data_IF_225740553585
#
_entry.id   IF_225740553585
#
_cell.length_a   1.000
_cell.length_b   1.000
_cell.length_c   1.000
_cell.angle_alpha   90.00
_cell.angle_beta   90.00
_cell.angle_gamma   90.00
#
_symmetry.space_group_name_H-M   'P 1'
#
loop_
_entity.id
_entity.type
_entity.pdbx_description
1 polymer ?
#
# COMPACT_ATOMS: atom_id res chain seq x y z
N UNK A 1 -5.39 1.78 11.60
CA UNK A 1 -5.49 2.20 12.30
C UNK A 1 -4.84 3.95 12.84
N UNK A 2 -5.48 4.89 12.09
CA UNK A 2 -5.59 6.19 12.49
C UNK A 2 -5.71 6.38 14.24
N UNK A 3 -4.59 6.80 14.59
CA UNK A 3 -4.16 7.18 16.07
C UNK A 3 -5.76 7.90 16.60
N UNK A 4 -5.73 7.53 18.04
CA UNK A 4 -7.60 7.48 18.48
C UNK A 4 -8.10 8.65 18.84
N UNK A 5 -8.77 9.02 18.29
CA UNK A 5 -9.20 10.54 17.70
C UNK A 5 -9.15 11.27 19.48
N UNK A 6 -8.62 12.31 19.36
CA UNK A 6 -8.38 12.80 20.87
C UNK A 6 -9.76 12.72 21.89
N UNK A 7 -10.95 12.68 20.75
CA UNK A 7 -12.53 12.17 21.39
C UNK A 7 -12.36 10.86 22.80
N UNK A 8 -11.50 9.90 22.05
CA UNK A 8 -11.42 8.26 23.03
C UNK A 8 -10.34 8.72 23.88
N UNK A 9 -8.79 9.40 23.00
CA UNK A 9 -8.24 9.65 24.79
C UNK A 9 -8.94 10.32 25.83
N UNK A 10 -9.57 11.16 25.50
CA UNK A 10 -10.28 11.95 26.66
C UNK A 10 -11.39 11.08 27.37
N UNK A 11 -11.74 10.51 26.29
CA UNK A 11 -12.67 9.55 27.16
C UNK A 11 -11.97 8.18 27.80
N UNK A 12 -11.02 7.52 27.79
CA UNK A 12 -10.23 7.19 28.49
C UNK A 12 -9.44 8.05 29.20
N UNK A 13 -8.99 8.48 29.37
CA UNK A 13 -8.32 9.44 30.45
C UNK A 13 -9.46 10.10 31.52
N UNK A 14 -10.69 10.26 31.06
CA UNK A 14 -11.97 10.70 31.96
C UNK A 14 -12.43 9.17 32.94
N UNK A 15 -12.15 7.82 32.51
CA UNK A 15 -12.50 6.87 32.75
C UNK A 15 -11.54 5.72 34.03
N UNK A 16 -10.35 6.30 33.85
CA UNK A 16 -9.05 6.31 33.72
C UNK A 16 -8.93 6.99 35.40
N UNK A 17 -9.42 7.96 35.28
CA UNK A 17 -9.57 8.69 36.71
C UNK A 17 -10.79 8.55 37.57
N UNK A 18 -11.84 7.83 37.28
CA UNK A 18 -12.70 7.29 38.09
C UNK A 18 -12.32 5.94 38.36
N UNK A 19 -11.64 5.32 38.28
CA UNK A 19 -10.94 4.01 38.89
C UNK A 19 -10.50 3.89 39.49
N UNK A 20 -11.25 2.86 41.04
CA UNK A 20 -10.46 2.78 41.85
C UNK A 20 -8.95 3.05 42.22
N UNK A 21 -8.46 3.79 43.00
CA UNK A 21 -7.22 3.61 43.25
C UNK A 21 -6.17 1.98 43.34
N UNK A 22 -6.67 1.43 43.68
CA UNK A 22 -6.39 0.11 44.06
C UNK A 22 -5.97 -0.51 42.43
N UNK A 23 -6.91 -0.56 41.59
CA UNK A 23 -7.00 -0.87 39.74
C UNK A 23 -5.73 0.21 39.62
N UNK A 24 -5.80 1.64 39.22
CA UNK A 24 -4.60 1.89 39.02
C UNK A 24 -3.48 2.09 38.85
N UNK A 25 -3.25 1.44 40.29
CA UNK A 25 -1.89 1.05 41.01
C UNK A 25 -1.61 -0.30 40.38
N UNK A 26 -2.27 -1.39 40.42
CA UNK A 26 -2.51 -2.72 39.69
C UNK A 26 -1.79 -2.66 38.60
N UNK A 27 -2.56 -1.86 37.15
CA UNK A 27 -2.56 -1.03 35.58
C UNK A 27 -0.67 -0.83 35.74
N UNK A 28 -0.82 0.11 36.51
CA UNK A 28 0.96 0.86 36.70
C UNK A 28 2.16 0.09 36.97
N UNK A 29 1.89 -0.78 37.91
CA UNK A 29 2.54 -2.17 38.35
C UNK A 29 3.02 -3.51 37.68
N UNK A 30 2.14 -3.36 36.50
CA UNK A 30 1.79 -4.72 35.73
C UNK A 30 3.47 -4.82 35.04
N UNK A 31 3.82 -5.86 35.24
CA UNK A 31 5.49 -5.68 34.72
C UNK A 31 5.75 -6.63 32.65
N UNK A 32 4.20 -7.22 32.56
CA UNK A 32 3.94 -7.49 31.54
C UNK A 32 2.84 -6.45 30.61
N UNK A 33 2.95 -6.53 29.17
CA UNK A 33 1.87 -6.20 28.48
C UNK A 33 0.62 -6.72 28.22
N UNK A 34 1.18 -7.91 28.22
CA UNK A 34 -0.60 -9.02 28.95
C UNK A 34 -1.18 -9.00 29.96
N UNK A 35 -0.36 -8.69 31.14
CA UNK A 35 -1.00 -8.24 32.18
C UNK A 35 -1.87 -6.96 32.49
N UNK A 36 -1.25 -6.15 31.82
CA UNK A 36 -1.83 -4.65 31.75
C UNK A 36 -3.14 -5.16 30.81
N UNK A 37 -2.68 -5.55 29.46
CA UNK A 37 -4.15 -6.13 28.86
C UNK A 37 -5.10 -6.60 29.20
N UNK A 38 -5.05 -7.47 30.13
CA UNK A 38 -5.69 -8.69 31.02
C UNK A 38 -6.48 -7.94 31.79
N UNK A 39 -6.02 -7.16 32.82
CA UNK A 39 -6.22 -6.04 33.57
C UNK A 39 -7.22 -4.87 32.95
N UNK A 40 -6.67 -4.53 32.04
CA UNK A 40 -7.55 -3.44 31.23
C UNK A 40 -9.06 -3.70 30.72
N UNK A 41 -9.16 -4.81 30.18
CA UNK A 41 -9.49 -5.89 29.21
C UNK A 41 -11.16 -5.84 29.78
N UNK A 42 -11.18 -6.34 31.23
CA UNK A 42 -11.82 -6.36 32.30
C UNK A 42 -12.64 -5.49 32.42
N UNK A 43 -11.91 -4.25 32.25
CA UNK A 43 -12.63 -3.01 33.16
C UNK A 43 -13.09 -2.08 32.00
N UNK A 44 -13.54 -3.06 30.51
CA UNK A 44 -13.96 -2.57 29.24
C UNK A 44 -15.77 -2.62 29.41
N UNK A 45 -16.53 -2.05 29.46
CA UNK A 45 -18.21 -2.16 29.12
C UNK A 45 -18.90 -1.98 28.21
N UNK A 46 -20.04 -2.37 27.94
CA UNK A 46 -20.56 -1.90 26.57
C UNK A 46 -20.91 -0.37 26.45
N UNK A 47 -21.12 0.28 27.17
CA UNK A 47 -20.67 2.27 26.97
C UNK A 47 -19.47 2.61 26.07
N UNK A 48 -18.59 1.91 26.77
CA UNK A 48 -16.96 1.96 25.68
C UNK A 48 -17.03 1.86 24.83
N UNK A 49 -17.56 0.60 24.04
CA UNK A 49 -17.98 -0.01 22.66
C UNK A 49 -18.29 0.57 22.07
N UNK A 50 -19.57 1.42 22.35
CA UNK A 50 -21.06 2.28 21.70
C UNK A 50 -20.08 3.97 21.92
N UNK A 51 -19.10 4.56 22.28
CA UNK A 51 -17.94 5.21 22.24
C UNK A 51 -17.51 4.70 20.91
N UNK A 52 -16.40 3.91 21.17
CA UNK A 52 -16.00 3.06 19.63
C UNK A 52 -16.70 3.03 18.48
N UNK A 53 -17.70 2.45 18.32
CA UNK A 53 -18.12 2.54 17.49
C UNK A 53 -18.87 3.94 16.78
N UNK A 54 -19.28 4.69 17.83
CA UNK A 54 -20.16 6.25 17.82
C UNK A 54 -18.68 7.08 16.63
N UNK A 55 -17.59 6.90 17.33
CA UNK A 55 -15.91 7.59 16.35
C UNK A 55 -15.68 6.83 15.21
N UNK A 56 -16.01 5.31 15.05
CA UNK A 56 -15.57 4.69 14.03
C UNK A 56 -16.66 4.69 13.05
N UNK A 57 -18.33 5.17 13.22
CA UNK A 57 -19.18 5.39 12.15
C UNK A 57 -18.29 6.26 11.05
N UNK A 58 -17.61 7.27 10.99
CA UNK A 58 -16.93 8.25 9.75
C UNK A 58 -15.65 7.53 9.19
N UNK A 59 -15.26 6.52 9.72
CA UNK A 59 -14.34 5.30 9.07
C UNK A 59 -15.12 4.18 8.26
N UNK A 60 -15.49 4.80 7.47
CA UNK A 60 -16.55 3.26 6.39
C UNK A 60 -15.64 3.02 5.59
N UNK A 61 -14.77 1.48 5.62
CA UNK A 61 -14.59 0.78 4.51
C UNK A 61 -14.66 -0.06 4.14
N UNK A 62 -16.06 0.29 3.62
CA UNK A 62 -16.77 -0.68 2.40
C UNK A 62 -16.60 0.17 1.30
N UNK A 63 -16.75 -1.37 0.37
CA UNK A 63 -16.97 -0.55 -1.14
C UNK A 63 -17.91 -0.46 -1.49
N UNK A 64 -17.65 0.96 -2.02
CA UNK A 64 -18.71 2.26 -2.72
C UNK A 64 -18.71 1.84 -4.08
N UNK A 65 -20.01 1.60 -4.79
CA UNK A 65 -20.03 1.36 -6.20
C UNK A 65 -19.92 2.67 -7.10
N UNK A 66 -20.16 3.89 -6.78
CA UNK A 66 -20.16 4.86 -7.04
C UNK A 66 -18.98 5.59 -6.75
N UNK A 67 -18.19 5.07 -6.04
CA UNK A 67 -16.60 5.42 -5.95
C UNK A 67 -15.80 5.53 -6.94
N UNK A 68 -15.52 4.54 -7.70
CA UNK A 68 -15.00 4.01 -8.63
C UNK A 68 -14.75 5.38 -9.71
N UNK A 69 -16.20 5.69 -10.21
CA UNK A 69 -16.47 6.53 -11.61
C UNK A 69 -16.15 8.16 -10.82
N UNK A 70 -16.20 8.47 -9.72
CA UNK A 70 -16.13 9.62 -9.03
C UNK A 70 -14.09 9.86 -9.04
N UNK A 71 -13.72 9.31 -8.27
CA UNK A 71 -12.12 9.03 -8.32
C UNK A 71 -11.41 8.50 -9.91
N UNK A 72 -12.17 8.41 -10.88
CA UNK A 72 -11.63 8.28 -12.08
C UNK A 72 -11.81 9.50 -12.81
N UNK A 73 -13.28 10.30 -12.66
CA UNK A 73 -13.01 11.01 -13.30
C UNK A 73 -12.11 12.40 -12.32
N UNK A 74 -11.98 13.00 -11.27
CA UNK A 74 -10.64 13.74 -10.40
C UNK A 74 -9.58 13.29 -10.70
N UNK A 75 -9.55 12.24 -10.73
CA UNK A 75 -8.19 11.49 -11.78
C UNK A 75 -8.09 11.65 -13.17
N UNK A 76 -8.71 11.91 -13.46
CA UNK A 76 -8.71 12.37 -15.14
C UNK A 76 -8.55 14.46 -15.12
N UNK A 77 -9.16 14.81 -14.22
CA UNK A 77 -8.76 16.52 -13.82
C UNK A 77 -7.15 16.78 -13.44
N UNK A 78 -6.98 16.15 -12.71
CA UNK A 78 -5.23 15.52 -12.23
C UNK A 78 -4.80 15.36 -13.35
N UNK A 79 -4.59 14.58 -14.12
CA UNK A 79 -3.47 14.12 -15.11
C UNK A 79 -3.78 15.46 -16.09
N UNK A 80 -5.05 15.61 -16.36
CA UNK A 80 -4.94 17.29 -17.39
C UNK A 80 -4.40 18.18 -17.09
N UNK A 81 -4.59 18.49 -15.36
CA UNK A 81 -3.63 19.13 -14.60
C UNK A 81 -1.80 18.87 -14.98
N UNK A 82 -1.17 17.77 -15.47
CA UNK A 82 -0.39 17.73 -15.66
C UNK A 82 0.09 16.58 -13.97
N UNK A 83 -1.06 16.84 -12.77
CA UNK A 83 -0.28 16.03 -11.95
C UNK A 83 -0.60 15.17 -11.75
N UNK A 84 0.65 13.73 -12.25
CA UNK A 84 -0.11 12.40 -12.90
C UNK A 84 0.70 12.08 -11.19
N UNK A 85 0.88 12.23 -10.07
CA UNK A 85 0.91 11.78 -8.90
C UNK A 85 -0.28 12.02 -8.33
N UNK A 86 -1.22 13.25 -8.05
CA UNK A 86 -2.05 13.30 -7.86
C UNK A 86 -3.19 12.62 -8.42
N UNK A 87 -3.31 12.12 -9.72
CA UNK A 87 -3.99 11.25 -10.41
C UNK A 87 -3.87 9.90 -10.55
N UNK A 88 -2.37 9.62 -10.01
CA UNK A 88 -2.31 8.34 -9.66
C UNK A 88 -3.20 7.84 -8.67
N UNK A 89 -2.86 8.52 -7.19
CA UNK A 89 -3.59 8.31 -5.98
C UNK A 89 -4.84 8.10 -6.03
N UNK A 90 -5.43 8.76 -6.95
CA UNK A 90 -6.99 8.88 -7.09
C UNK A 90 -7.58 8.12 -8.01
N UNK A 91 -6.99 7.74 -8.78
CA UNK A 91 -7.00 5.60 -9.62
C UNK A 91 -6.88 5.28 -8.87
N UNK A 92 -6.02 4.89 -7.67
CA UNK A 92 -5.68 3.71 -7.07
C UNK A 92 -6.62 4.13 -5.89
N UNK A 93 -7.49 5.22 -5.46
CA UNK A 93 -8.42 4.91 -4.39
C UNK A 93 -10.01 4.19 -5.54
N UNK A 94 -10.15 4.42 -6.67
CA UNK A 94 -11.07 4.35 -7.67
C UNK A 94 -11.02 2.64 -7.33
N UNK A 95 -9.93 2.24 -7.83
CA UNK A 95 -9.54 0.59 -7.65
C UNK A 95 -9.70 0.14 -6.41
N UNK A 96 -9.13 1.00 -5.29
CA UNK A 96 -9.49 0.62 -3.94
C UNK A 96 -11.19 -0.21 -3.74
N UNK A 97 -12.44 1.46 -4.53
CA UNK A 97 -13.87 0.81 -4.40
C UNK A 97 -14.00 -0.14 -5.01
N UNK A 98 -13.27 -0.50 -6.02
CA UNK A 98 -14.00 -1.24 -7.30
C UNK A 98 -14.35 -3.06 -6.62
N UNK A 99 -15.50 -3.20 -7.25
CA UNK A 99 -15.61 -4.74 -7.35
C UNK A 99 -14.43 -5.57 -8.23
N UNK A 100 -14.02 -6.27 -8.23
CA UNK A 100 -13.33 -7.64 -9.32
C UNK A 100 -14.34 -7.64 -10.47
N UNK A 101 -13.41 -7.67 -11.77
CA UNK A 101 -14.04 -8.54 -13.20
C UNK A 101 -14.83 -7.07 -13.59
N UNK A 102 -14.36 -5.54 -13.67
CA UNK A 102 -15.89 -4.45 -13.79
C UNK A 102 -15.33 -3.37 -14.62
N UNK A 103 -16.25 -3.36 -15.81
CA UNK A 103 -15.42 -2.16 -16.80
C UNK A 103 -14.53 -1.13 -15.63
N UNK A 104 -15.31 -0.44 -14.39
CA UNK A 104 -14.35 0.59 -13.71
C UNK A 104 -13.35 0.07 -13.37
N UNK A 105 -12.57 -0.93 -12.65
CA UNK A 105 -11.48 -1.40 -12.31
C UNK A 105 -10.64 -1.71 -13.16
N UNK A 106 -10.88 -2.16 -14.46
CA UNK A 106 -10.29 -2.22 -15.28
C UNK A 106 -9.99 -1.11 -15.86
N UNK A 107 -10.99 0.27 -16.23
CA UNK A 107 -10.51 1.78 -16.52
C UNK A 107 -9.37 2.24 -15.66
N UNK A 108 -9.87 2.38 -14.45
CA UNK A 108 -8.86 2.88 -13.38
C UNK A 108 -7.37 2.62 -13.34
N UNK A 109 -7.12 1.05 -13.60
CA UNK A 109 -5.79 0.55 -13.71
C UNK A 109 -5.14 1.25 -15.28
N UNK A 110 -6.46 1.19 -16.51
CA UNK A 110 -5.90 2.02 -17.59
C UNK A 110 -5.45 2.80 -17.68
N UNK A 111 -5.88 4.10 -16.44
CA UNK A 111 -5.67 5.22 -16.80
C UNK A 111 -4.40 5.49 -15.53
N UNK A 112 -4.07 4.46 -14.61
CA UNK A 112 -3.12 5.04 -13.62
C UNK A 112 -1.51 4.96 -14.38
N UNK A 113 -2.69 3.11 -15.09
CA UNK A 113 -0.94 3.14 -15.86
C UNK A 113 -0.68 4.33 -16.70
N UNK A 114 -1.07 5.28 -17.00
CA UNK A 114 -1.06 6.40 -18.00
C UNK A 114 -0.21 7.20 -17.23
N UNK A 115 -1.07 7.68 -16.08
CA UNK A 115 -0.05 8.17 -15.16
C UNK A 115 1.46 7.77 -14.27
N UNK A 116 1.46 6.89 -14.55
CA UNK A 116 2.72 6.16 -14.31
C UNK A 116 3.76 6.02 -15.26
N UNK A 117 3.25 5.99 -16.74
CA UNK A 117 4.18 5.90 -17.72
C UNK A 117 4.79 7.77 -17.70
N UNK A 118 3.69 8.71 -17.26
CA UNK A 118 4.25 10.25 -17.15
C UNK A 118 5.24 10.19 -16.31
N UNK A 119 5.20 9.67 -15.60
CA UNK A 119 6.20 9.51 -14.14
C UNK A 119 7.52 8.66 -14.41
N UNK A 120 7.65 7.83 -15.82
CA UNK A 120 8.74 6.87 -15.80
C UNK A 120 8.72 5.88 -15.03
N UNK A 121 7.71 5.27 -14.70
CA UNK A 121 7.58 4.62 -13.51
C UNK A 121 7.22 3.33 -14.63
N UNK A 122 8.00 2.94 -15.92
CA UNK A 122 7.73 1.89 -16.63
C UNK A 122 6.94 0.66 -16.29
N UNK A 123 7.96 -0.12 -15.40
CA UNK A 123 7.19 -1.78 -14.67
C UNK A 123 6.20 -1.63 -14.32
N UNK A 124 5.97 -0.80 -13.34
CA UNK A 124 4.45 -0.10 -12.51
C UNK A 124 3.51 -0.64 -13.52
N UNK A 125 4.27 0.82 -14.70
CA UNK A 125 2.90 0.97 -15.76
C UNK A 125 2.84 -0.40 -16.48
N UNK A 126 3.68 -1.29 -16.76
CA UNK A 126 3.07 -2.61 -17.39
C UNK A 126 2.62 -3.59 -16.64
N UNK A 127 2.89 -3.45 -15.44
CA UNK A 127 2.14 -4.71 -14.59
C UNK A 127 0.80 -3.98 -14.10
N UNK A 128 0.35 -2.49 -14.16
CA UNK A 128 -1.19 -2.00 -14.30
C UNK A 128 -1.88 -2.35 -15.75
N UNK A 129 -1.00 -2.34 -16.80
CA UNK A 129 -1.61 -2.65 -18.24
C UNK A 129 -2.28 -4.16 -17.83
N UNK A 130 -1.19 -5.20 -17.38
CA UNK A 130 -1.82 -6.39 -17.43
C UNK A 130 -3.11 -6.91 -16.43
N UNK A 131 -2.97 -5.73 -15.49
CA UNK A 131 -4.57 -5.62 -14.53
C UNK A 131 -5.45 -5.13 -14.92
N UNK A 132 -5.60 -4.07 -15.86
CA UNK A 132 -6.33 -3.72 -16.74
C UNK A 132 -7.18 -4.68 -17.39
N UNK A 133 -5.90 -5.46 -18.47
CA UNK A 133 -6.41 -6.50 -19.15
C UNK A 133 -7.01 -7.57 -18.43
N UNK A 134 -6.75 -8.15 -17.42
CA UNK A 134 -7.08 -9.02 -16.71
C UNK A 134 -8.77 -8.81 -15.81
N UNK A 135 -9.12 -7.60 -16.11
CA UNK A 135 -10.03 -7.48 -15.49
C UNK A 135 -11.43 -6.80 -16.68
N UNK A 136 -10.70 -7.24 -17.88
CA UNK A 136 -11.66 -7.12 -18.70
C UNK A 136 -11.73 -5.67 -19.29
N UNK A 137 -10.46 -4.78 -19.63
CA UNK A 137 -10.79 -3.84 -20.06
C UNK A 137 -11.13 -3.74 -21.85
N UNK A 138 -12.13 -2.71 -22.27
CA UNK A 138 -12.85 -2.79 -23.40
C UNK A 138 -11.95 -3.06 -24.72
N UNK A 139 -12.29 -3.80 -25.50
CA UNK A 139 -11.89 -4.24 -27.02
C UNK A 139 -11.78 -3.28 -27.54
N UNK A 140 -12.65 -1.83 -27.98
CA UNK A 140 -12.78 -0.47 -28.40
C UNK A 140 -11.31 0.20 -28.05
N UNK A 141 -10.90 -0.05 -26.81
CA UNK A 141 -9.88 0.88 -26.05
C UNK A 141 -8.25 0.05 -25.76
N UNK A 142 -8.31 -1.08 -26.08
CA UNK A 142 -7.02 -2.18 -26.04
C UNK A 142 -6.18 -1.45 -26.99
N UNK A 143 -6.24 -0.44 -27.92
CA UNK A 143 -5.28 -0.46 -28.95
C UNK A 143 -4.16 0.70 -28.16
N UNK A 144 -4.65 1.91 -27.46
CA UNK A 144 -4.32 2.48 -26.55
C UNK A 144 -3.26 2.37 -25.42
N UNK A 145 -3.97 0.98 -24.90
CA UNK A 145 -3.38 0.31 -23.73
C UNK A 145 -2.04 0.02 -24.17
N UNK A 146 -2.09 -1.42 -25.24
CA UNK A 146 -1.53 -1.40 -25.96
C UNK A 146 0.04 -0.67 -27.07
N UNK A 147 -0.12 0.34 -27.05
CA UNK A 147 0.71 1.39 -27.69
C UNK A 147 1.44 1.14 -26.27
N UNK A 148 0.96 1.86 -25.28
CA UNK A 148 1.66 2.61 -23.64
C UNK A 148 2.78 1.32 -23.91
N UNK A 149 2.33 0.50 -24.03
CA UNK A 149 2.73 -1.17 -23.57
C UNK A 149 3.88 -1.61 -23.98
N UNK A 150 4.15 -1.06 -25.60
CA UNK A 150 5.01 -0.73 -26.56
C UNK A 150 5.96 0.09 -26.17
N UNK A 151 5.41 1.12 -26.11
CA UNK A 151 6.58 2.39 -25.16
C UNK A 151 7.01 2.43 -24.30
N UNK A 152 6.36 1.47 -23.08
CA UNK A 152 7.16 0.89 -22.22
C UNK A 152 8.32 0.41 -22.21
N UNK A 153 8.30 -0.68 -23.36
CA UNK A 153 9.20 -1.68 -23.15
C UNK A 153 10.00 -1.40 -23.77
N UNK A 154 10.16 -0.33 -25.34
CA UNK A 154 10.87 0.52 -25.93
C UNK A 154 11.88 1.47 -24.67
N UNK A 155 11.07 2.14 -23.65
CA UNK A 155 12.07 2.95 -22.79
C UNK A 155 12.70 2.15 -21.87
N UNK A 156 12.33 0.76 -21.40
CA UNK A 156 12.73 -0.41 -20.90
C UNK A 156 14.32 -1.16 -21.12
N UNK A 157 14.15 -1.06 -22.98
CA UNK A 157 15.22 -1.38 -24.03
C UNK A 157 14.74 -3.41 -24.07
N UNK A 158 13.58 -3.43 -23.97
CA UNK A 158 13.09 -4.79 -23.73
C UNK A 158 12.48 -5.07 -25.16
N UNK A 159 13.77 -4.78 -26.46
CA UNK A 159 13.27 -4.45 -27.43
C UNK A 159 12.55 -5.49 -28.30
N UNK A 160 12.67 -6.80 -28.21
CA UNK A 160 11.78 -7.89 -28.96
C UNK A 160 10.50 -8.13 -28.26
N UNK A 161 10.25 -7.67 -27.04
CA UNK A 161 8.80 -7.71 -26.54
C UNK A 161 8.68 -6.58 -27.43
N UNK A 162 8.90 -5.52 -27.60
CA UNK A 162 8.45 -3.99 -27.71
C UNK A 162 8.08 -4.60 -29.23
N UNK A 163 9.14 -5.16 -30.42
CA UNK A 163 8.81 -5.47 -31.68
C UNK A 163 7.31 -6.40 -31.71
N UNK A 164 7.49 -7.68 -31.14
CA UNK A 164 6.05 -8.12 -31.01
C UNK A 164 4.63 -7.62 -30.60
N UNK A 165 4.72 -6.30 -30.05
CA UNK A 165 3.56 -6.11 -29.71
C UNK A 165 3.15 -4.97 -30.55
N UNK A 166 3.84 -4.29 -31.35
CA UNK A 166 3.95 -3.71 -32.77
C UNK A 166 3.43 -4.05 -33.43
N UNK A 167 4.23 -5.66 -33.76
CA UNK A 167 3.67 -6.36 -35.23
C UNK A 167 2.09 -6.78 -34.95
N UNK A 168 1.85 -7.04 -33.62
CA UNK A 168 0.45 -7.11 -33.31
C UNK A 168 -0.61 -6.47 -33.61
N UNK A 169 -0.46 -4.92 -33.00
CA UNK A 169 -0.59 -4.26 -33.43
C UNK A 169 -1.02 -3.32 -34.93
N UNK A 170 0.32 -4.06 -35.44
CA UNK A 170 -0.25 -3.45 -37.17
C UNK A 170 -1.18 -4.44 -37.46
N UNK A 171 -1.14 -5.74 -37.23
CA UNK A 171 -1.70 -6.97 -38.14
C UNK A 171 -3.46 -6.97 -37.69
N UNK A 172 -3.68 -6.39 -36.41
CA UNK A 172 -4.94 -5.61 -35.88
C UNK A 172 -5.42 -4.29 -36.47
N UNK A 173 -4.59 -4.01 -36.57
CA UNK A 173 -5.21 -2.48 -37.76
C UNK A 173 -5.41 -2.64 -38.83
N UNK A 174 -4.83 -3.70 -39.73
CA UNK A 174 -5.12 -3.81 -40.98
C UNK A 174 -6.35 -4.51 -41.23
N UNK A 175 -6.71 -5.57 -40.15
CA UNK A 175 -7.67 -6.44 -40.49
C UNK A 175 -9.04 -5.34 -39.98
N UNK A 176 -8.91 -4.75 -38.87
CA UNK A 176 -10.25 -3.45 -38.88
C UNK A 176 -10.44 -2.21 -39.71
N UNK A 177 -10.04 -2.12 -40.66
CA UNK A 177 -10.16 -1.37 -41.60
C UNK A 177 -11.38 -0.60 -42.27
N UNK A 178 -12.32 -0.45 -41.68
CA UNK A 178 -12.93 0.25 -42.25
C UNK A 178 -13.98 1.59 -41.88
N UNK A 179 -13.64 2.50 -40.22
CA UNK A 179 -14.44 3.52 -39.68
C UNK A 179 -14.11 4.73 -39.04
N UNK A 180 -12.91 4.65 -38.32
CA UNK A 180 -12.50 5.83 -37.77
C UNK A 180 -10.98 6.61 -38.31
N UNK A 181 -10.82 7.28 -39.15
CA UNK A 181 -9.81 7.98 -40.25
C UNK A 181 -8.75 8.80 -38.81
N UNK A 182 -8.94 9.36 -38.07
CA UNK A 182 -8.05 10.70 -37.37
C UNK A 182 -7.36 10.01 -35.87
N UNK A 183 -8.28 9.47 -35.28
CA UNK A 183 -7.73 8.56 -33.77
C UNK A 183 -7.15 7.52 -34.46
N UNK A 184 -6.77 6.84 -35.37
CA UNK A 184 -5.73 5.50 -36.16
C UNK A 184 -4.63 6.17 -36.59
N UNK A 185 -4.81 7.60 -37.39
CA UNK A 185 -3.72 8.03 -37.66
C UNK A 185 -2.51 8.41 -36.62
N UNK A 186 -3.02 9.30 -35.40
CA UNK A 186 -2.32 9.21 -34.24
C UNK A 186 -1.57 7.83 -34.03
N UNK A 187 -2.17 7.24 -33.82
CA UNK A 187 -1.58 5.68 -33.45
C UNK A 187 -0.37 5.34 -34.40
N UNK A 188 -0.82 5.01 -35.58
CA UNK A 188 -0.05 5.35 -36.79
C UNK A 188 1.17 5.67 -36.43
N UNK A 189 1.80 6.95 -36.46
CA UNK A 189 2.54 7.74 -36.13
C UNK A 189 3.33 7.16 -34.96
N UNK A 190 2.38 7.28 -33.58
CA UNK A 190 3.48 7.11 -33.00
C UNK A 190 4.18 5.79 -33.11
N UNK A 191 3.49 4.67 -33.50
CA UNK A 191 3.90 3.09 -34.18
C UNK A 191 5.03 3.21 -34.75
N UNK A 192 5.28 4.17 -35.75
CA UNK A 192 5.82 4.38 -36.85
C UNK A 192 7.42 4.97 -35.80
N UNK A 193 7.06 5.92 -35.44
CA UNK A 193 8.23 6.31 -34.33
C UNK A 193 8.74 5.56 -32.77
N UNK A 194 7.83 4.72 -32.49
CA UNK A 194 8.84 3.64 -32.02
C UNK A 194 9.46 2.18 -32.52
N UNK A 195 8.50 2.14 -33.29
CA UNK A 195 9.76 1.38 -34.58
C UNK A 195 10.90 1.83 -35.02
N UNK A 196 11.34 3.39 -35.47
CA UNK A 196 12.29 3.77 -35.70
C UNK A 196 13.28 3.74 -34.03
N UNK A 197 12.86 4.18 -33.15
CA UNK A 197 13.39 3.66 -31.99
C UNK A 197 13.89 2.78 -31.51
N UNK A 198 13.34 1.45 -31.83
CA UNK A 198 13.91 -0.10 -31.67
C UNK A 198 14.56 -0.04 -32.82
N UNK A 199 14.82 0.16 -33.84
CA UNK A 199 15.80 -0.17 -34.38
C UNK A 199 17.35 0.94 -34.38
N UNK A 200 17.26 2.20 -33.99
CA UNK A 200 17.87 2.97 -33.76
C UNK A 200 19.00 2.35 -32.32
N UNK A 201 17.70 2.13 -31.03
CA UNK A 201 18.37 1.16 -29.81
C UNK A 201 19.04 0.11 -29.88
N UNK A 202 18.88 -0.68 -31.28
CA UNK A 202 19.85 -2.47 -31.31
C UNK A 202 20.64 -2.04 -32.24
N UNK A 203 21.12 -0.85 -32.41
CA UNK A 203 22.32 -0.26 -32.94
C UNK A 203 22.90 0.24 -31.75
N UNK A 204 22.58 0.93 -30.86
CA UNK A 204 23.55 1.04 -29.35
C UNK A 204 23.58 -0.02 -28.58
N UNK A 205 23.93 -0.76 -28.50
CA UNK A 205 24.24 -1.98 -27.75
C UNK A 205 25.21 -1.94 -26.20
N UNK A 206 24.47 -0.93 -25.68
CA UNK A 206 24.59 -0.75 -24.16
C UNK A 206 24.26 -1.61 -23.12
N UNK A 207 25.01 -2.23 -22.39
CA UNK A 207 24.20 -3.25 -21.59
C UNK A 207 24.54 -2.41 -19.97
N UNK A 208 23.20 -2.00 -19.75
CA UNK A 208 23.66 -1.71 -18.38
C UNK A 208 23.83 -2.69 -17.27
N UNK A 209 24.88 -2.13 -16.47
CA UNK A 209 24.96 -2.85 -15.45
C UNK A 209 24.06 -3.35 -13.96
N UNK A 210 23.03 -4.50 -14.15
CA UNK A 210 22.47 -4.80 -12.94
C UNK A 210 23.19 -4.74 -11.57
N UNK A 211 23.89 -3.92 -11.09
CA UNK A 211 24.89 -3.85 -10.23
C UNK A 211 24.61 -2.42 -8.95
N UNK A 212 23.89 -2.11 -8.65
CA UNK A 212 23.22 -1.15 -7.93
C UNK A 212 21.89 -1.18 -7.36
N UNK A 213 21.73 -2.74 -6.59
CA UNK A 213 20.58 -2.58 -5.88
C UNK A 213 20.67 -3.67 -5.14
N UNK A 214 21.90 -4.02 -4.56
CA UNK A 214 22.71 -5.49 -3.82
C UNK A 214 23.11 -5.04 -3.04
N UNK A 215 23.37 -3.79 -2.64
CA UNK A 215 24.30 -3.34 -1.13
C UNK A 215 23.54 -3.26 0.27
N UNK A 216 22.51 -3.64 0.21
CA UNK A 216 21.93 -4.10 1.79
C UNK A 216 21.43 -5.46 1.99
N UNK A 217 20.94 -6.54 0.91
CA UNK A 217 20.23 -7.35 0.92
C UNK A 217 21.10 -8.40 1.87
N UNK A 218 22.29 -8.50 2.11
CA UNK A 218 23.40 -9.07 2.84
C UNK A 218 24.22 -9.19 4.28
N UNK A 219 23.51 -7.60 4.92
CA UNK A 219 24.28 -7.73 6.07
C UNK A 219 23.17 -8.64 7.21
N UNK A 220 24.23 -9.55 7.37
CA UNK A 220 23.88 -10.56 8.93
C UNK A 220 25.16 -10.09 9.58
N UNK A 221 24.41 -11.00 10.75
CA UNK A 221 25.45 -10.47 11.87
C UNK A 221 26.62 -11.96 12.24
N UNK A 222 27.75 -11.25 11.97
CA UNK A 222 29.13 -12.34 11.82
C UNK A 222 29.14 -13.28 12.48
N UNK A 223 28.75 -13.01 13.92
CA UNK A 223 28.38 -14.02 15.11
C UNK A 223 27.61 -13.30 16.19
N UNK A 224 26.28 -13.92 16.58
CA UNK A 224 24.96 -13.52 17.15
C UNK A 224 25.88 -13.75 18.96
N UNK A 225 25.45 -12.82 19.63
CA UNK A 225 25.36 -13.02 21.59
C UNK A 225 24.38 -13.61 22.32
N UNK A 226 25.03 -14.76 22.96
CA UNK A 226 24.11 -15.73 23.68
C UNK A 226 23.30 -14.55 24.63
N UNK A 227 23.43 -13.87 25.09
CA UNK A 227 22.75 -12.94 25.85
C UNK A 227 21.59 -12.24 25.15
N UNK A 228 22.04 -11.47 23.87
CA UNK A 228 20.37 -10.62 23.16
C UNK A 228 20.78 -11.35 21.72
N UNK A 229 19.30 -11.61 21.57
CA UNK A 229 19.15 -12.18 20.52
C UNK A 229 19.26 -10.93 19.54
N UNK A 230 19.55 -10.95 18.05
CA UNK A 230 19.90 -10.16 17.18
C UNK A 230 21.05 -9.10 17.32
N UNK A 231 21.66 -9.30 18.74
CA UNK A 231 23.07 -8.54 18.75
C UNK A 231 24.81 -9.30 18.08
N UNK A 232 25.52 -8.24 18.08
CA UNK A 232 26.98 -9.31 17.45
C UNK A 232 27.17 -9.62 19.04
N UNK A 233 28.15 -10.92 18.96
CA UNK A 233 29.09 -10.97 20.08
C UNK A 233 30.14 -9.73 20.25
N UNK A 234 30.10 -8.99 19.34
CA UNK A 234 31.01 -7.84 20.15
C UNK A 234 30.46 -6.77 20.69
N UNK A 235 29.06 -6.71 21.00
CA UNK A 235 28.13 -6.44 22.66
C UNK A 235 28.24 -7.55 23.70
N UNK A 236 27.71 -6.48 24.72
CA UNK A 236 27.19 -7.56 25.98
C UNK A 236 26.22 -6.10 26.55
N UNK A 237 25.31 -6.66 27.20
CA UNK A 237 24.15 -6.09 27.94
C UNK A 237 24.51 -5.98 29.53
N UNK A 238 24.32 -4.49 29.81
CA UNK A 238 25.03 -4.30 31.16
C UNK A 238 23.30 -3.79 32.04
N UNK A 239 23.19 -3.48 33.29
CA UNK A 239 22.30 -3.11 33.87
C UNK A 239 23.08 -1.69 35.00
N UNK A 240 22.75 -0.60 35.13
CA UNK A 240 22.93 0.22 35.88
C UNK A 240 22.03 0.81 36.45
N UNK A 241 22.40 1.26 37.86
CA UNK A 241 20.23 1.91 38.58
C UNK A 241 20.42 3.42 38.04
N UNK A 242 21.12 3.65 37.43
CA UNK A 242 20.98 5.39 36.89
C UNK A 242 21.03 5.42 35.36
N UNK A 243 21.77 4.67 34.63
CA UNK A 243 21.14 4.35 32.89
C UNK A 243 20.46 3.44 32.18
N UNK A 244 19.93 2.84 33.40
CA UNK A 244 18.88 1.37 32.80
C UNK A 244 20.09 0.66 32.31
N UNK A 245 19.30 -0.19 31.19
CA UNK A 245 19.94 -1.00 30.31
C UNK A 245 20.70 -0.38 29.52
N UNK A 246 22.26 -0.94 28.87
CA UNK A 246 22.90 -0.56 28.19
C UNK A 246 24.05 -1.22 27.71
N UNK A 247 24.83 -1.34 26.48
CA UNK A 247 25.50 -1.64 25.24
C UNK A 247 26.73 -1.61 25.76
N UNK A 248 27.81 -2.79 26.05
CA UNK A 248 29.15 -1.66 25.82
C UNK A 248 29.99 -2.98 24.88
N UNK A 249 30.76 -2.26 24.26
CA UNK A 249 31.64 -2.80 24.09
C UNK A 249 32.68 -4.06 23.82
N UNK A 250 32.68 -5.48 23.72
CA UNK A 250 33.98 -6.23 24.58
C UNK A 250 34.80 -7.01 23.66
N UNK A 251 34.70 -6.53 22.36
CA UNK A 251 35.97 -6.18 21.81
C UNK A 251 35.96 -4.66 20.48
N UNK A 252 37.30 -4.93 19.74
CA UNK A 252 36.91 -3.79 19.02
C UNK A 252 36.19 -3.54 18.15
N UNK A 253 35.54 -2.55 17.72
CA UNK A 253 34.49 -2.61 16.47
C UNK A 253 34.85 -2.14 15.53
N UNK A 254 35.16 -2.56 14.18
CA UNK A 254 35.20 -1.60 13.10
C UNK A 254 34.54 -1.38 12.16
N UNK A 255 35.08 0.28 12.02
CA UNK A 255 33.62 0.87 11.07
C UNK A 255 33.09 0.11 10.03
N UNK A 256 31.30 0.44 10.26
CA UNK A 256 31.08 -0.63 9.45
C UNK A 256 30.10 -1.90 9.80
N UNK A 257 30.73 -2.41 11.20
CA UNK A 257 30.30 -3.32 11.70
C UNK A 257 29.08 -3.56 12.19
N UNK A 258 27.71 -4.67 11.68
CA UNK A 258 26.69 -4.52 12.21
C UNK A 258 26.54 -5.11 13.67
N UNK A 259 25.99 -4.11 14.58
CA UNK A 259 25.89 -4.62 15.77
C UNK A 259 25.00 -5.25 16.18
N UNK A 260 23.86 -4.66 16.06
CA UNK A 260 22.61 -5.41 16.26
C UNK A 260 21.45 -5.33 15.14
N UNK A 261 20.88 -6.05 14.75
CA UNK A 261 19.43 -6.28 13.85
C UNK A 261 18.59 -6.76 14.23
N UNK A 262 17.63 -6.32 14.53
CA UNK A 262 16.34 -6.82 15.18
C UNK A 262 15.30 -6.28 14.50
N UNK A 263 14.52 -6.98 13.80
CA UNK A 263 12.98 -6.64 13.36
C UNK A 263 12.55 -6.22 14.38
N UNK A 264 11.49 -4.95 13.72
CA UNK A 264 10.73 -3.76 14.43
C UNK A 264 9.25 -4.76 15.18
N UNK A 265 9.76 -4.41 16.59
CA UNK A 265 8.00 -5.25 17.23
C UNK A 265 6.54 -5.12 16.75
N UNK A 266 6.88 -3.18 16.69
CA UNK A 266 5.19 -3.20 15.44
C UNK A 266 6.07 -1.94 14.91
N UNK A 267 5.22 -1.74 13.55
CA UNK A 267 5.39 -0.81 12.52
C UNK A 267 4.58 -0.25 12.13
N UNK A 268 4.12 1.02 12.18
CA UNK A 268 2.67 1.54 11.77
C UNK A 268 3.26 2.67 10.93
N UNK A 269 2.11 3.01 9.89
CA UNK A 269 1.84 3.98 9.06
C UNK A 269 1.36 5.80 9.77
N UNK A 270 2.62 6.50 10.17
CA UNK A 270 1.86 7.49 11.14
C UNK A 270 0.90 8.24 9.64
N UNK A 271 -0.64 8.70 9.65
CA UNK A 271 -1.03 9.05 8.98
C UNK A 271 -1.25 10.85 8.97
N UNK A 272 -0.27 11.44 10.12
CA UNK A 272 0.28 12.62 9.77
C UNK A 272 -0.75 13.94 10.79
N UNK A 273 -0.79 14.70 10.69
CA UNK A 273 -1.32 15.57 11.61
C UNK A 273 -2.64 16.26 10.79
N UNK A 274 -3.08 15.67 9.87
CA UNK A 274 -4.32 15.80 8.68
C UNK A 274 -5.34 15.68 9.42
N UNK A 275 -6.35 15.97 9.45
CA UNK A 275 -7.44 15.57 10.25
C UNK A 275 -8.55 14.79 9.20
N UNK A 276 -9.00 14.20 9.76
CA UNK A 276 -10.02 13.02 8.81
C UNK A 276 -11.20 14.11 8.54
N UNK A 277 -11.88 14.04 7.27
CA UNK A 277 -12.39 14.48 7.32
C UNK A 277 -13.86 14.06 7.61
N UNK A 278 -14.86 15.61 8.38
CA UNK A 278 -15.72 15.23 9.21
C UNK A 278 -16.94 14.54 7.67
N UNK A 279 -17.51 13.78 8.48
CA UNK A 279 -18.75 13.10 7.33
C UNK A 279 -19.74 14.28 7.47
N UNK A 280 -19.56 15.19 6.05
CA UNK A 280 -20.76 16.47 6.29
C UNK A 280 -20.54 17.31 5.79
N UNK A 281 -19.58 18.06 5.74
CA UNK A 281 -19.11 19.35 4.98
C UNK A 281 -18.36 19.46 3.47
N UNK A 282 -17.54 18.13 3.01
CA UNK A 282 -17.04 18.03 1.90
C UNK A 282 -17.64 17.02 1.28
N UNK A 283 -17.56 16.64 0.31
CA UNK A 283 -17.82 15.78 -0.90
C UNK A 283 -17.74 14.32 -0.14
N UNK A 284 -18.57 13.31 -0.68
CA UNK A 284 -19.03 11.85 0.12
C UNK A 284 -17.28 11.19 0.21
N UNK A 285 -16.15 11.64 -0.92
CA UNK A 285 -15.51 10.99 -0.83
C UNK A 285 -14.00 11.99 -0.81
N UNK A 286 -12.99 11.54 -0.35
CA UNK A 286 -11.90 11.92 0.34
C UNK A 286 -11.08 12.16 -0.80
N UNK A 287 -10.58 13.12 -1.52
CA UNK A 287 -9.63 13.54 -3.06
C UNK A 287 -8.08 13.77 -2.55
N UNK A 288 -7.87 14.01 -0.98
CA UNK A 288 -6.20 13.78 -0.73
C UNK A 288 -6.07 13.01 -0.58
N UNK A 289 -4.04 13.31 -0.88
CA UNK A 289 -3.19 12.32 -1.28
C UNK A 289 -2.74 12.49 0.52
N UNK A 290 -2.75 11.03 0.87
CA UNK A 290 -2.32 10.98 2.90
C UNK A 290 -1.29 9.91 2.51
N UNK A 291 -0.61 9.59 3.51
CA UNK A 291 0.76 8.88 3.61
C UNK A 291 0.45 7.36 3.13
N UNK A 292 -1.00 7.09 3.70
CA UNK A 292 -1.31 5.51 3.91
C UNK A 292 -1.77 5.51 2.30
N UNK A 293 -1.86 5.90 1.57
CA UNK A 293 -1.86 5.94 -0.36
C UNK A 293 -0.76 5.75 -0.73
N UNK A 294 0.39 6.10 -0.61
CA UNK A 294 1.79 5.73 -0.90
C UNK A 294 2.41 4.96 -0.23
N UNK A 295 1.87 4.02 0.84
CA UNK A 295 2.82 3.00 1.45
C UNK A 295 2.24 1.53 1.24
N UNK A 296 2.91 0.81 1.37
CA UNK A 296 2.19 -0.27 1.63
C UNK A 296 1.70 -0.65 2.92
N UNK A 297 0.66 -0.87 3.47
CA UNK A 297 0.12 -1.56 4.43
C UNK A 297 0.51 -2.72 5.03
N UNK A 298 1.62 -3.21 4.60
CA UNK A 298 2.60 -4.63 5.13
C UNK A 298 3.74 -4.07 5.60
N UNK A 299 4.74 -4.10 4.41
CA UNK A 299 5.85 -3.85 4.19
C UNK A 299 6.25 -2.38 4.22
N UNK A 300 5.46 -1.71 4.32
CA UNK A 300 5.96 -0.26 4.40
C UNK A 300 6.37 0.81 3.43
N UNK A 301 6.32 -0.27 2.34
CA UNK A 301 7.48 0.36 0.96
C UNK A 301 6.63 1.08 -0.18
N UNK A 302 7.15 2.94 0.26
CA UNK A 302 6.68 3.13 -1.04
C UNK A 302 6.08 2.74 -2.33
N UNK A 303 4.67 3.03 -2.51
CA UNK A 303 4.92 2.83 -3.76
C UNK A 303 3.37 3.88 -4.70
N UNK A 304 3.50 3.89 -5.92
CA UNK A 304 2.43 4.70 -6.58
C UNK A 304 1.39 3.72 -7.11
N UNK A 305 1.38 2.42 -7.20
CA UNK A 305 0.96 1.18 -7.89
C UNK A 305 0.38 0.49 -6.63
N UNK A 306 -0.93 0.46 -6.23
CA UNK A 306 -0.97 -0.23 -5.03
C UNK A 306 -1.87 -0.87 -5.35
N UNK A 307 -2.01 -2.53 -4.63
CA UNK A 307 -2.71 -3.53 -4.79
C UNK A 307 -4.21 -3.43 -3.97
N UNK A 308 -5.45 -2.96 -3.93
CA UNK A 308 -6.40 -3.12 -2.91
C UNK A 308 -6.21 -4.88 -2.15
N UNK A 309 -6.92 -4.61 -0.80
CA UNK A 309 -7.77 -5.66 -0.69
C UNK A 309 -8.87 -6.12 -1.24
N UNK A 310 -9.66 -7.40 -1.85
CA UNK A 310 -10.70 -7.58 -2.32
C UNK A 310 -11.96 -7.14 -1.14
N UNK A 311 -11.57 -7.49 -0.10
CA UNK A 311 -12.85 -7.08 1.07
C UNK A 311 -13.19 -5.62 1.48
N UNK A 312 -12.18 -4.89 1.21
CA UNK A 312 -12.43 -3.58 1.98
C UNK A 312 -11.87 -2.50 1.05
N UNK A 313 -12.19 -1.24 1.18
CA UNK A 313 -11.91 0.02 0.45
C UNK A 313 -10.04 0.72 1.10
N UNK A 314 -10.19 0.40 2.08
CA UNK A 314 -9.02 0.39 2.86
C UNK A 314 -7.17 -0.06 2.91
N UNK A 315 -7.08 -0.85 2.81
CA UNK A 315 -6.22 -1.92 2.62
C UNK A 315 -5.36 -1.65 1.57
N UNK A 316 -4.47 -1.45 1.46
CA UNK A 316 -3.66 -1.56 0.01
C UNK A 316 -1.64 -1.79 0.75
N UNK A 317 -1.32 -2.42 -1.09
CA UNK A 317 -0.57 -3.08 -0.56
C UNK A 317 0.34 -2.84 -1.83
N UNK A 318 1.88 -3.42 -1.48
CA UNK A 318 2.72 -2.87 -3.07
C UNK A 318 2.84 -4.01 -4.22
N UNK A 319 2.50 -5.06 -3.86
CA UNK A 319 2.37 -6.50 -4.55
C UNK A 319 0.85 -7.31 -3.75
N UNK A 320 0.97 -8.43 -4.74
CA UNK A 320 -0.12 -9.19 -4.64
C UNK A 320 -0.19 -10.15 -3.66
N UNK A 321 1.37 -10.30 -3.42
CA UNK A 321 2.25 -11.35 -2.59
C UNK A 321 2.07 -10.80 -0.95
N UNK A 322 2.51 -9.31 -1.00
CA UNK A 322 2.32 -8.31 0.38
C UNK A 322 0.55 -8.52 0.51
N UNK A 323 -0.33 -8.22 -0.33
CA UNK A 323 -1.58 -8.27 0.13
C UNK A 323 -1.88 -9.90 0.88
N UNK A 324 -1.62 -11.09 0.26
CA UNK A 324 -1.68 -12.30 0.26
C UNK A 324 -0.94 -12.69 1.77
N UNK A 325 -0.06 -12.40 1.74
CA UNK A 325 0.60 -12.14 3.41
C UNK A 325 0.33 -11.68 4.25
N UNK A 326 -0.05 -10.30 3.97
CA UNK A 326 -1.04 -9.68 4.80
C UNK A 326 -2.40 -10.39 5.24
N UNK A 327 -3.36 -10.74 4.27
CA UNK A 327 -4.69 -11.49 4.64
C UNK A 327 -4.60 -12.92 5.48
N UNK A 328 -3.16 -13.91 5.10
CA UNK A 328 -2.99 -14.72 5.85
C UNK A 328 -2.55 -14.55 7.28
N UNK A 329 -1.67 -13.62 7.42
CA UNK A 329 -1.36 -13.21 9.09
C UNK A 329 -1.97 -12.40 10.05
N UNK A 330 -3.01 -11.64 9.56
CA UNK A 330 -3.58 -10.40 10.34
C UNK A 330 -5.11 -9.78 9.78
N UNK A 331 -4.78 -9.72 8.09
CA UNK A 331 -6.05 -8.99 7.63
C UNK A 331 -7.24 -9.37 7.45
N UNK A 332 -7.03 -10.90 6.83
CA UNK A 332 -8.41 -11.56 6.89
C UNK A 332 -9.11 -11.49 8.12
N UNK A 333 -8.69 -10.91 9.51
CA UNK A 333 -9.82 -10.64 10.69
C UNK A 333 -9.89 -9.61 10.84
N UNK A 334 -9.33 -8.62 10.25
CA UNK A 334 -9.32 -7.25 10.72
C UNK A 334 -10.26 -6.61 9.59
N UNK A 335 -10.33 -7.60 7.80
CA UNK A 335 -10.98 -6.68 6.86
C UNK A 335 -12.38 -6.42 7.20
N UNK A 336 -13.13 -7.23 8.33
CA UNK A 336 -14.57 -6.87 8.33
C UNK A 336 -14.89 -6.07 9.47
N UNK A 337 -13.77 -5.90 10.47
CA UNK A 337 -13.82 -5.03 11.57
C UNK A 337 -13.79 -3.41 11.28
N UNK A 338 -12.74 -3.34 10.29
CA UNK A 338 -12.76 -2.02 9.98
C UNK A 338 -13.94 -0.88 9.30
N UNK A 339 -14.61 -1.82 9.35
CA UNK A 339 -16.50 -1.80 8.44
C UNK A 339 -17.50 -1.82 9.37
N UNK A 340 -17.54 -1.37 11.02
CA UNK A 340 -18.21 -1.96 11.84
C UNK A 340 -19.33 -2.93 11.53
N UNK A 341 -19.15 -4.18 11.61
CA UNK A 341 -20.13 -5.22 11.63
C UNK A 341 -21.73 -5.47 10.53
N UNK A 342 -21.70 -5.63 9.86
CA UNK A 342 -22.61 -6.57 8.89
C UNK A 342 -22.60 -8.37 8.97
N UNK A 343 -21.90 -8.98 10.10
CA UNK A 343 -22.57 -10.05 10.84
C UNK A 343 -21.96 -10.82 11.81
N UNK A 344 -22.93 -11.12 12.53
CA UNK A 344 -22.49 -10.94 14.24
C UNK A 344 -21.00 -11.80 14.34
N UNK A 345 -20.12 -11.46 14.33
CA UNK A 345 -18.89 -12.39 15.01
C UNK A 345 -19.39 -12.99 16.29
N UNK A 346 -18.63 -14.38 16.24
CA UNK A 346 -19.57 -15.18 17.28
C UNK A 346 -18.22 -14.55 18.73
N UNK A 347 -18.36 -15.06 19.40
CA UNK A 347 -17.51 -15.09 21.08
C UNK A 347 -16.46 -15.32 20.71
N UNK A 348 -16.00 -16.23 19.89
CA UNK A 348 -14.81 -17.83 19.68
C UNK A 348 -14.11 -16.47 18.78
N UNK A 349 -14.52 -15.36 17.67
CA UNK A 349 -13.90 -14.65 17.06
C UNK A 349 -13.12 -13.44 17.54
N UNK A 350 -13.56 -13.03 18.95
CA UNK A 350 -12.63 -11.94 19.38
C UNK A 350 -11.85 -12.96 20.79
N UNK A 351 -11.94 -14.15 20.95
CA UNK A 351 -11.29 -14.53 21.62
C UNK A 351 -10.03 -15.15 21.11
N UNK A 352 -10.15 -15.36 19.55
CA UNK A 352 -8.72 -15.55 19.10
C UNK A 352 -7.75 -14.84 18.72
N UNK A 353 -8.56 -13.25 18.81
CA UNK A 353 -7.81 -12.33 19.40
C UNK A 353 -6.88 -11.28 20.09
N UNK A 354 -7.27 -12.23 21.02
CA UNK A 354 -6.87 -11.99 22.52
C UNK A 354 -5.76 -12.96 22.85
N UNK A 355 -5.59 -14.49 22.15
CA UNK A 355 -4.17 -15.68 22.23
C UNK A 355 -3.62 -15.33 21.15
N UNK A 356 -3.48 -14.61 20.13
CA UNK A 356 -1.88 -14.13 19.47
C UNK A 356 -1.42 -13.35 20.41
#
# INVERSE_FOLDING_TARGET
MDLPVDEWKSYILQKWSLLPKSVQVTICTAETLSDIFLHSSSLLQPEDEMVLKKLSRGYLIEKDPDAPLFYKEEGNKKFQGKDYMGATVLYSKGVSHSAPNTEDISLCYANRSAALFHLGQYEACLKDISRAQMHGYPERLQPKLMLRRAECLVNLGRLEEASQIISDLESNFAAKQTRAASQFQILQRTLCHLKMKVQEKEHLTETFPAALTNAFEDMNLREENKQISSASSSVSLCTDTLKGRYLIATKDILPGELLVKEEAFVSVLNPGELPPLRYGLESKWDTRVVIGDLYCHRCLKHTLATVPCDGCSYAKYCSQECMQQAWDLYHSTECSLGGAHKKGATEEELERFCRR
#
